data_IF_649202427210
#
_entry.id   IF_649202427210
#
_cell.length_a   1.000
_cell.length_b   1.000
_cell.length_c   1.000
_cell.angle_alpha   90.00
_cell.angle_beta   90.00
_cell.angle_gamma   90.00
#
_symmetry.space_group_name_H-M   'P 1'
#
loop_
_entity.id
_entity.type
_entity.pdbx_description
1 polymer ?
#
# COMPACT_ATOMS: atom_id res chain seq x y z
N UNK A 1 -21.55 10.10 -6.95
CA UNK A 1 -21.20 9.31 -5.45
C UNK A 1 -21.81 7.77 -6.06
N UNK A 2 -22.82 7.40 -6.30
CA UNK A 2 -23.18 6.32 -6.59
C UNK A 2 -22.25 4.99 -7.32
N UNK A 3 -21.17 6.05 -8.10
CA UNK A 3 -20.27 5.36 -9.14
C UNK A 3 -18.91 4.82 -8.17
N UNK A 4 -18.63 5.59 -6.69
CA UNK A 4 -17.25 5.55 -6.21
C UNK A 4 -17.90 4.42 -5.07
N UNK A 5 -18.68 4.54 -4.67
CA UNK A 5 -19.26 3.18 -3.55
C UNK A 5 -19.74 1.95 -3.80
N UNK A 6 -20.04 2.11 -5.29
CA UNK A 6 -20.25 0.63 -6.43
C UNK A 6 -19.10 -0.19 -6.58
N UNK A 7 -17.39 0.84 -6.88
CA UNK A 7 -15.98 0.36 -6.87
C UNK A 7 -15.72 -0.48 -6.22
N UNK A 8 -16.00 0.79 -4.71
CA UNK A 8 -15.76 0.08 -3.24
C UNK A 8 -15.92 -1.26 -2.79
N UNK A 9 -17.22 -1.27 -3.31
CA UNK A 9 -17.92 -2.11 -2.87
C UNK A 9 -17.14 -3.89 -3.81
N UNK A 10 -17.54 -3.33 -4.92
CA UNK A 10 -16.80 -4.64 -5.68
C UNK A 10 -15.23 -5.02 -5.42
N UNK A 11 -14.66 -3.85 -5.11
CA UNK A 11 -13.62 -4.58 -4.19
C UNK A 11 -13.63 -5.47 -3.28
N UNK A 12 -14.43 -4.85 -2.13
CA UNK A 12 -15.10 -6.25 -1.07
C UNK A 12 -15.36 -7.29 -2.05
N UNK A 13 -15.32 -7.74 -3.00
CA UNK A 13 -15.95 -9.16 -3.78
C UNK A 13 -14.60 -9.92 -4.53
N UNK A 14 -13.22 -9.14 -4.33
CA UNK A 14 -12.28 -9.65 -4.71
C UNK A 14 -11.88 -11.16 -3.54
N UNK A 15 -11.42 -12.31 -4.39
CA UNK A 15 -11.13 -13.04 -3.90
C UNK A 15 -9.48 -13.31 -3.06
N UNK A 16 -9.22 -13.57 -2.27
CA UNK A 16 -7.54 -13.55 -1.99
C UNK A 16 -7.51 -12.33 -1.53
N UNK A 17 -8.22 -11.31 -1.09
CA UNK A 17 -7.87 -10.16 -0.45
C UNK A 17 -8.10 -10.15 0.92
N UNK A 18 -7.47 -9.39 1.69
CA UNK A 18 -7.67 -8.98 2.99
C UNK A 18 -7.68 -7.95 3.55
N UNK A 19 -8.72 -7.22 4.37
CA UNK A 19 -8.69 -6.20 4.93
C UNK A 19 -7.97 -5.98 5.59
N UNK A 20 -6.41 -4.96 5.66
CA UNK A 20 -6.10 -4.76 6.66
C UNK A 20 -6.51 -3.30 7.27
N UNK A 21 -6.68 -3.51 8.86
CA UNK A 21 -7.63 -2.25 9.50
C UNK A 21 -6.51 -1.45 9.95
N UNK A 22 -6.11 -0.04 10.11
CA UNK A 22 -5.54 0.80 10.50
C UNK A 22 -5.44 0.93 12.06
N UNK A 23 -4.51 0.20 12.31
CA UNK A 23 -3.93 0.02 13.83
C UNK A 23 -3.44 0.94 14.03
N UNK A 24 -3.21 1.85 15.86
CA UNK A 24 -2.47 2.82 16.26
C UNK A 24 -1.23 2.24 16.19
N UNK A 25 -0.84 1.00 15.73
CA UNK A 25 0.62 0.27 15.33
C UNK A 25 1.32 1.10 13.76
N UNK A 26 0.28 0.61 13.54
CA UNK A 26 0.43 0.76 11.60
C UNK A 26 0.45 2.50 11.86
N UNK A 27 -0.49 3.58 12.22
CA UNK A 27 -0.35 4.70 12.52
C UNK A 27 1.39 5.60 13.06
N UNK A 28 1.08 4.71 13.93
CA UNK A 28 2.97 5.41 14.66
C UNK A 28 4.16 4.85 13.60
N UNK A 29 3.96 3.79 13.18
CA UNK A 29 5.06 3.14 12.04
C UNK A 29 4.83 4.51 10.94
N UNK A 30 3.93 4.60 9.98
CA UNK A 30 3.71 5.57 9.43
C UNK A 30 3.99 7.12 9.72
N UNK A 31 3.97 7.44 11.29
CA UNK A 31 4.18 8.42 11.23
C UNK A 31 6.28 8.50 11.30
N UNK A 32 6.63 7.68 11.84
CA UNK A 32 8.05 7.62 12.03
C UNK A 32 8.49 7.24 10.37
N UNK A 33 7.80 6.55 9.53
CA UNK A 33 8.61 6.86 8.10
C UNK A 33 8.23 7.91 7.33
N UNK A 34 7.44 8.95 8.13
CA UNK A 34 7.10 9.94 7.47
C UNK A 34 8.50 10.78 7.77
N UNK A 35 8.85 10.80 9.08
CA UNK A 35 9.74 11.86 9.76
C UNK A 35 11.15 11.54 8.80
N UNK A 36 11.46 9.66 8.94
CA UNK A 36 12.95 9.39 8.48
C UNK A 36 12.90 9.53 7.35
N UNK A 37 12.11 9.40 5.80
CA UNK A 37 12.03 8.82 4.72
C UNK A 37 11.22 10.41 4.05
N UNK A 38 11.16 11.27 4.74
CA UNK A 38 10.51 12.81 4.35
C UNK A 38 9.37 12.38 3.30
N UNK A 39 8.34 11.70 3.66
CA UNK A 39 7.13 11.26 2.93
C UNK A 39 6.36 12.63 3.09
N UNK A 40 5.45 12.93 1.79
CA UNK A 40 4.85 13.86 2.20
C UNK A 40 3.69 13.56 2.57
N UNK A 41 3.35 12.38 1.52
CA UNK A 41 1.81 12.06 1.92
C UNK A 41 1.54 10.96 3.12
N UNK A 42 0.61 11.05 4.07
CA UNK A 42 0.37 10.16 5.25
C UNK A 42 -0.04 8.72 4.12
N UNK A 43 -0.98 8.92 3.76
CA UNK A 43 -1.74 7.17 2.81
C UNK A 43 -0.24 6.79 2.41
N UNK A 44 0.75 7.55 1.52
CA UNK A 44 1.87 6.58 1.50
C UNK A 44 2.80 5.96 2.75
N UNK A 45 2.49 6.48 3.79
CA UNK A 45 3.22 5.97 4.80
C UNK A 45 1.97 5.04 5.17
N UNK A 46 1.08 4.84 5.22
CA UNK A 46 0.18 3.87 5.81
C UNK A 46 0.64 2.52 5.03
N UNK A 47 0.07 2.73 3.80
CA UNK A 47 0.17 1.68 2.94
C UNK A 47 2.23 0.93 3.00
N UNK A 48 2.93 1.70 3.28
CA UNK A 48 4.71 1.38 3.92
C UNK A 48 4.60 0.82 4.90
N UNK A 49 3.81 1.39 6.00
CA UNK A 49 3.98 0.95 7.39
C UNK A 49 2.91 -0.49 7.42
N UNK A 50 1.70 -0.69 6.71
CA UNK A 50 1.10 -1.50 6.59
C UNK A 50 1.96 -2.90 6.04
N UNK A 51 2.65 -2.86 4.70
CA UNK A 51 3.42 -3.77 4.03
C UNK A 51 4.26 -4.02 5.09
N UNK A 52 5.24 -3.41 5.89
CA UNK A 52 6.11 -4.11 6.70
C UNK A 52 5.66 -4.56 7.78
N UNK A 53 4.84 -4.18 8.35
CA UNK A 53 4.03 -4.74 9.69
C UNK A 53 3.35 -5.95 9.07
N UNK A 54 2.58 -6.17 8.01
CA UNK A 54 1.73 -7.68 7.61
C UNK A 54 1.95 -8.33 6.21
N UNK A 55 2.86 -8.13 5.55
CA UNK A 55 3.09 -8.69 4.23
C UNK A 55 4.48 -9.27 4.78
N UNK A 56 4.55 -10.21 4.92
CA UNK A 56 5.99 -11.01 5.06
C UNK A 56 6.98 -10.73 3.75
N UNK A 57 6.71 -10.49 2.86
CA UNK A 57 7.13 -9.90 1.44
C UNK A 57 7.61 -8.50 1.27
N UNK A 58 6.86 -7.88 2.36
CA UNK A 58 7.31 -6.36 2.08
C UNK A 58 7.06 -5.41 1.10
N UNK A 59 5.88 -6.02 -0.09
CA UNK A 59 5.92 -5.48 -1.41
C UNK A 59 4.85 -4.97 -1.12
N UNK A 60 5.06 -4.00 -2.00
CA UNK A 60 3.73 -2.49 -2.43
C UNK A 60 3.60 -2.62 -3.86
N UNK A 61 2.23 -2.86 -4.25
CA UNK A 61 1.91 -2.62 -5.43
C UNK A 61 1.51 -1.15 -5.90
N UNK A 62 2.50 -0.38 -6.65
CA UNK A 62 2.42 1.35 -7.15
C UNK A 62 3.04 1.91 -8.21
N UNK A 63 2.42 2.59 -8.64
CA UNK A 63 3.22 3.94 -9.83
C UNK A 63 4.11 4.52 -9.01
N UNK A 64 3.73 4.36 -7.91
CA UNK A 64 4.74 6.00 -7.37
C UNK A 64 6.26 5.37 -7.24
N UNK A 65 7.06 5.92 -7.40
CA UNK A 65 8.44 5.17 -7.08
C UNK A 65 8.94 5.67 -5.79
N UNK A 66 8.50 6.69 -4.70
CA UNK A 66 8.62 6.76 -3.68
C UNK A 66 8.60 5.68 -2.51
N UNK A 67 8.26 4.56 -2.65
CA UNK A 67 8.19 3.35 -2.21
C UNK A 67 10.02 2.80 -2.28
N UNK A 68 10.39 2.99 -3.44
CA UNK A 68 12.10 2.63 -3.61
C UNK A 68 12.74 3.45 -2.36
N UNK A 69 12.54 4.08 -2.06
CA UNK A 69 13.16 5.11 -0.99
C UNK A 69 13.39 3.92 0.52
N UNK A 70 12.62 2.96 0.61
CA UNK A 70 11.75 2.93 1.96
C UNK A 70 12.34 0.98 1.87
N UNK A 71 13.67 0.95 3.42
CA UNK A 71 14.27 -0.11 3.20
C UNK A 71 13.12 -1.03 3.76
N UNK A 72 12.96 -2.58 3.14
CA UNK A 72 12.76 -3.30 3.65
C UNK A 72 10.97 -3.40 2.63
N UNK A 73 10.65 -2.24 2.06
CA UNK A 73 9.90 -2.41 1.18
C UNK A 73 10.28 -2.87 -0.51
N UNK A 74 9.27 -3.26 -1.28
CA UNK A 74 9.92 -4.24 -2.31
C UNK A 74 8.52 -3.66 -3.23
N UNK A 75 8.58 -2.75 -3.87
CA UNK A 75 8.06 -1.66 -5.14
C UNK A 75 7.43 -2.96 -6.23
N UNK A 76 6.45 -2.93 -6.55
CA UNK A 76 6.04 -3.64 -8.12
C UNK A 76 5.26 -2.86 -8.81
N UNK A 77 5.97 -2.31 -10.18
CA UNK A 77 4.99 -1.80 -10.48
C UNK A 77 3.89 -2.51 -11.31
N UNK A 78 2.52 -1.77 -11.36
CA UNK A 78 1.57 -2.41 -11.61
C UNK A 78 1.08 -2.67 -12.77
N UNK A 79 2.29 -1.61 -13.93
CA UNK A 79 2.16 -1.17 -15.29
C UNK A 79 3.22 -2.77 -16.22
N UNK A 80 4.21 -3.57 -15.61
CA UNK A 80 4.78 -4.41 -15.89
C UNK A 80 3.86 -5.61 -15.29
N UNK A 81 3.35 -5.71 -13.99
CA UNK A 81 2.44 -7.01 -14.00
C UNK A 81 1.32 -7.04 -15.28
N UNK A 82 0.92 -6.08 -15.79
CA UNK A 82 -0.37 -6.16 -16.42
C UNK A 82 -0.26 -6.48 -17.90
N UNK A 83 1.28 -6.60 -18.20
CA UNK A 83 1.76 -6.84 -19.46
C UNK A 83 2.15 -8.32 -19.43
N UNK A 84 2.21 -9.00 -18.17
CA UNK A 84 2.06 -10.70 -18.33
C UNK A 84 0.37 -11.22 -18.17
N UNK A 85 -0.35 -10.70 -18.71
CA UNK A 85 -1.80 -10.80 -18.60
C UNK A 85 -2.37 -10.71 -19.92
N UNK A 86 -1.71 -10.53 -20.95
CA UNK A 86 -2.08 -10.61 -22.37
C UNK A 86 -2.09 -11.89 -22.78
#
# INVERSE_FOLDING_TARGET
METLLSKIASLTGINNIDWIPATAEIALVAMTLMLEYNLSSIFDAYYAATALLSDPDGTVISTDPIYDRIPGIKRKDPREVAGLLQ
#
